data_IF_332729700598
#
_entry.id   IF_332729700598
#
_cell.length_a   1.000
_cell.length_b   1.000
_cell.length_c   1.000
_cell.angle_alpha   90.00
_cell.angle_beta   90.00
_cell.angle_gamma   90.00
#
_symmetry.space_group_name_H-M   'P 1'
#
loop_
_entity.id
_entity.type
_entity.pdbx_description
1 polymer ?
#
# COMPACT_ATOMS: atom_id res chain seq x y z
N UNK A 1 11.54 -13.45 -6.23
CA UNK A 1 11.39 -12.69 -7.45
C UNK A 1 12.01 -11.66 -8.03
N UNK A 2 13.15 -11.62 -8.72
CA UNK A 2 13.83 -10.37 -9.48
C UNK A 2 13.53 -10.18 -10.56
N UNK A 3 13.19 -8.83 -10.38
CA UNK A 3 12.85 -7.87 -11.39
C UNK A 3 13.85 -7.12 -12.00
N UNK A 4 14.78 -7.84 -12.62
CA UNK A 4 15.87 -6.79 -13.38
C UNK A 4 15.08 -6.10 -14.81
N UNK A 5 14.63 -4.88 -14.47
CA UNK A 5 13.83 -3.80 -15.13
C UNK A 5 15.34 -3.29 -16.33
N UNK A 6 15.22 -4.35 -17.03
CA UNK A 6 15.85 -3.72 -18.40
C UNK A 6 14.88 -2.63 -19.42
N UNK A 7 15.12 -1.52 -20.42
CA UNK A 7 14.32 -0.51 -20.54
C UNK A 7 13.35 -1.54 -21.31
N UNK A 8 12.22 -1.54 -20.90
CA UNK A 8 10.72 -2.30 -21.14
C UNK A 8 9.51 -2.27 -20.53
N UNK A 9 8.54 -2.10 -21.07
CA UNK A 9 6.96 -2.01 -21.14
C UNK A 9 6.33 -3.28 -20.34
N UNK A 10 6.15 -3.71 -18.93
CA UNK A 10 5.65 -4.73 -17.99
C UNK A 10 3.91 -4.67 -18.31
N UNK A 11 3.78 -5.43 -19.20
CA UNK A 11 2.12 -5.52 -19.11
C UNK A 11 1.31 -6.69 -18.55
N UNK A 12 2.17 -7.27 -18.31
CA UNK A 12 1.42 -8.92 -17.09
C UNK A 12 2.56 -8.88 -16.33
N UNK A 13 2.53 -9.17 -14.60
CA UNK A 13 2.88 -9.60 -13.56
C UNK A 13 2.37 -10.97 -12.99
N UNK A 14 2.57 -12.35 -12.83
CA UNK A 14 1.90 -13.28 -12.35
C UNK A 14 2.75 -13.68 -10.71
N UNK A 15 2.24 -14.11 -9.94
CA UNK A 15 3.38 -14.69 -8.75
C UNK A 15 3.64 -16.06 -8.98
N UNK A 16 4.72 -16.53 -8.19
CA UNK A 16 5.10 -18.31 -8.47
C UNK A 16 3.77 -18.88 -8.82
N UNK A 17 3.07 -19.12 -7.31
CA UNK A 17 2.15 -20.17 -7.57
C UNK A 17 0.49 -19.60 -8.22
N UNK A 18 0.62 -18.44 -9.10
CA UNK A 18 -0.18 -18.19 -10.24
C UNK A 18 -1.67 -17.15 -9.10
N UNK A 19 -1.53 -16.99 -7.96
CA UNK A 19 -2.82 -16.53 -7.30
C UNK A 19 -3.46 -15.20 -7.36
N UNK A 20 -2.04 -14.14 -7.71
CA UNK A 20 -1.94 -12.65 -8.20
C UNK A 20 -1.70 -12.61 -10.21
N UNK A 21 -2.92 -12.31 -10.67
CA UNK A 21 -2.32 -11.98 -11.77
C UNK A 21 -2.56 -10.06 -11.98
N UNK A 22 -2.18 -9.66 -12.34
CA UNK A 22 -1.76 -7.94 -12.53
C UNK A 22 -1.81 -7.96 -14.36
N UNK A 23 -2.78 -7.64 -15.22
CA UNK A 23 -2.90 -7.97 -15.95
C UNK A 23 -2.92 -6.20 -16.66
N UNK A 24 -2.21 -5.35 -17.54
CA UNK A 24 -2.39 -4.24 -18.14
C UNK A 24 -3.67 -4.12 -19.52
N UNK A 25 -4.92 -3.19 -18.61
CA UNK A 25 -6.19 -3.78 -19.34
C UNK A 25 -6.35 -2.52 -20.37
N UNK A 26 -5.67 -1.11 -20.84
CA UNK A 26 -5.29 -0.63 -21.75
C UNK A 26 -4.19 0.41 -21.51
N UNK A 27 -3.90 0.82 -22.47
CA UNK A 27 -2.54 1.79 -23.09
C UNK A 27 -3.20 3.04 -23.80
N UNK A 28 -2.81 3.82 -23.08
CA UNK A 28 -2.92 5.55 -23.59
C UNK A 28 -1.47 5.65 -23.59
N UNK A 29 -1.82 6.79 -24.72
CA UNK A 29 -1.14 7.68 -25.16
C UNK A 29 -1.30 9.22 -24.18
N UNK A 30 -0.57 9.76 -23.32
CA UNK A 30 -0.87 10.54 -22.19
C UNK A 30 0.33 11.58 -22.61
N UNK A 31 -0.68 12.83 -22.47
CA UNK A 31 0.87 14.28 -22.71
C UNK A 31 1.04 14.72 -20.66
N UNK A 32 -0.26 14.58 -19.85
CA UNK A 32 0.26 14.69 -18.90
C UNK A 32 1.21 13.64 -18.21
N UNK A 33 2.14 14.66 -17.31
CA UNK A 33 3.05 14.10 -16.44
C UNK A 33 2.80 12.56 -15.51
N UNK A 34 3.33 12.14 -15.97
CA UNK A 34 3.12 10.77 -14.91
C UNK A 34 4.24 10.99 -13.79
N UNK A 35 3.44 10.64 -12.47
CA UNK A 35 4.07 11.06 -11.30
C UNK A 35 3.14 11.34 -10.29
N UNK A 36 3.81 11.02 -9.05
CA UNK A 36 2.88 11.67 -7.90
C UNK A 36 3.40 13.13 -7.82
N UNK A 37 1.91 14.21 -7.82
CA UNK A 37 1.39 15.39 -7.54
C UNK A 37 1.90 15.45 -5.79
N UNK A 38 3.47 15.49 -5.66
CA UNK A 38 4.17 16.02 -3.84
C UNK A 38 2.77 16.82 -3.48
N UNK A 39 1.80 16.49 -3.12
CA UNK A 39 0.80 16.83 -1.60
C UNK A 39 1.31 17.08 -0.77
N UNK A 40 1.31 18.19 -0.33
CA UNK A 40 2.20 18.55 0.92
C UNK A 40 2.53 17.15 2.26
N UNK A 41 3.55 17.21 2.80
CA UNK A 41 4.12 16.15 4.23
C UNK A 41 4.96 15.50 3.90
N UNK A 42 5.90 15.70 3.38
CA UNK A 42 7.14 14.61 2.97
C UNK A 42 7.47 14.28 4.68
N UNK A 43 7.17 13.05 4.81
CA UNK A 43 7.97 12.47 6.23
C UNK A 43 9.14 11.69 5.90
N UNK A 44 10.13 12.50 6.78
CA UNK A 44 11.29 11.32 6.02
C UNK A 44 11.43 9.98 7.11
N UNK A 45 11.05 9.10 6.21
CA UNK A 45 11.84 7.90 6.70
C UNK A 45 12.20 6.86 5.60
N UNK A 46 12.76 5.96 6.19
CA UNK A 46 13.43 5.12 5.35
C UNK A 46 12.44 3.91 4.85
N UNK A 47 13.05 2.52 4.33
CA UNK A 47 12.03 1.80 3.51
C UNK A 47 11.93 0.87 4.67
N UNK A 48 12.70 0.04 5.63
CA UNK A 48 12.36 -0.19 6.69
C UNK A 48 11.51 -0.01 7.99
N UNK A 49 11.68 1.16 8.31
CA UNK A 49 10.16 1.99 8.95
C UNK A 49 9.68 1.66 8.39
N UNK A 50 9.40 2.27 7.18
CA UNK A 50 8.16 1.94 6.47
C UNK A 50 7.43 0.84 6.16
N UNK A 51 8.16 0.29 5.55
CA UNK A 51 7.62 -1.05 6.06
C UNK A 51 6.93 -1.81 7.29
N UNK A 52 7.81 -1.61 7.96
CA UNK A 52 7.16 -2.16 9.58
C UNK A 52 6.08 -1.14 9.94
N UNK A 53 5.97 0.12 9.62
CA UNK A 53 4.67 0.76 9.74
C UNK A 53 3.27 0.35 8.82
N UNK A 54 3.55 0.15 7.53
CA UNK A 54 2.67 -0.41 6.68
C UNK A 54 1.91 -1.81 7.29
N UNK A 55 2.69 -2.57 8.16
CA UNK A 55 2.72 -4.06 8.37
C UNK A 55 2.09 -3.98 9.68
N UNK A 56 2.57 -2.86 10.30
CA UNK A 56 1.57 -2.62 11.88
C UNK A 56 0.35 -2.38 11.52
N UNK A 57 0.33 -1.59 10.68
CA UNK A 57 -1.24 -0.65 10.09
C UNK A 57 -2.22 -1.65 9.55
N UNK A 58 -1.48 -2.68 8.60
CA UNK A 58 -2.43 -3.95 8.06
C UNK A 58 -2.87 -4.95 8.95
N UNK A 59 -1.74 -5.04 10.68
CA UNK A 59 -1.74 -6.28 10.90
C UNK A 59 -3.17 -5.98 12.32
N UNK A 60 -3.34 -4.73 12.19
CA UNK A 60 -4.33 -3.87 13.28
C UNK A 60 -4.28 -2.26 13.02
N UNK A 61 -4.88 -2.19 12.01
CA UNK A 61 -5.46 -1.10 11.78
C UNK A 61 -6.36 0.04 13.20
N UNK A 62 -7.21 -0.46 13.53
CA UNK A 62 -7.55 0.39 14.71
C UNK A 62 -6.69 0.51 15.50
N UNK A 63 -5.69 -0.14 15.92
CA UNK A 63 -4.48 0.21 17.10
C UNK A 63 -3.76 1.05 17.06
N UNK A 64 -3.75 1.22 15.05
CA UNK A 64 -2.60 1.51 15.05
C UNK A 64 -2.95 3.41 14.90
N UNK A 65 -4.48 3.39 14.65
CA UNK A 65 -4.99 4.96 14.06
C UNK A 65 -5.44 5.11 15.78
N UNK A 66 -5.41 4.65 16.92
CA UNK A 66 -6.16 4.44 17.93
C UNK A 66 -5.77 5.82 18.72
N UNK A 67 -5.12 6.36 18.78
CA UNK A 67 -4.38 7.40 19.19
C UNK A 67 -4.99 8.68 18.53
N UNK A 68 -4.72 9.08 17.53
CA UNK A 68 -5.27 9.81 16.55
C UNK A 68 -6.20 10.44 16.73
N UNK A 69 -6.12 11.83 16.82
CA UNK A 69 -7.42 13.09 17.19
C UNK A 69 -8.24 12.95 15.86
N UNK A 70 -7.76 12.38 14.68
CA UNK A 70 -8.28 11.80 13.55
C UNK A 70 -9.04 10.86 13.32
N UNK A 71 -9.23 10.07 14.41
CA UNK A 71 -9.59 8.83 14.63
C UNK A 71 -11.24 8.49 13.82
N UNK A 72 -11.89 8.13 12.90
CA UNK A 72 -13.08 8.22 12.94
C UNK A 72 -14.18 7.46 13.64
N UNK A 73 -15.60 8.13 13.99
CA UNK A 73 -16.21 7.59 15.23
C UNK A 73 -17.21 7.25 14.45
N UNK A 74 -17.82 6.23 15.16
CA UNK A 74 -19.63 6.14 14.69
C UNK A 74 -20.21 7.14 14.91
N UNK A 75 -21.71 7.14 14.93
CA UNK A 75 -22.75 8.20 15.12
C UNK A 75 -23.16 8.07 17.51
N UNK A 76 -22.68 6.77 17.58
CA UNK A 76 -22.52 7.13 18.88
C UNK A 76 -20.90 7.29 19.69
N UNK A 77 -20.07 7.74 18.59
CA UNK A 77 -18.89 8.26 19.64
C UNK A 77 -18.17 7.58 19.31
N UNK A 78 -18.49 6.04 19.50
CA UNK A 78 -17.11 4.68 19.35
C UNK A 78 -16.44 4.91 18.27
N UNK A 79 -14.82 4.28 18.49
CA UNK A 79 -14.44 3.77 17.45
C UNK A 79 -15.20 3.06 15.81
N UNK A 80 -14.99 4.08 14.94
CA UNK A 80 -15.75 3.50 13.32
C UNK A 80 -14.48 2.41 13.06
N UNK A 81 -13.29 2.57 13.51
CA UNK A 81 -12.42 0.89 13.32
C UNK A 81 -12.10 0.19 14.61
N UNK A 82 -12.29 -0.92 14.39
CA UNK A 82 -12.17 -1.87 16.14
C UNK A 82 -10.82 -2.37 15.99
N UNK A 83 -10.52 -2.22 16.99
CA UNK A 83 -9.45 -2.99 17.93
C UNK A 83 -9.22 -4.44 17.11
N UNK A 84 -7.77 -4.60 16.48
CA UNK A 84 -7.69 -5.89 15.93
C UNK A 84 -8.55 -6.38 14.60
N UNK A 85 -8.72 -5.38 13.83
CA UNK A 85 -8.89 -5.12 12.29
C UNK A 85 -7.80 -5.40 11.84
N UNK A 86 -7.96 -6.62 11.18
CA UNK A 86 -6.73 -6.86 10.20
C UNK A 86 -7.10 -6.47 8.66
N UNK A 87 -5.75 -6.13 8.13
CA UNK A 87 -6.27 -5.56 6.74
C UNK A 87 -6.12 -6.45 5.73
N UNK A 88 -6.95 -6.45 4.17
CA UNK A 88 -5.44 -7.14 3.16
C UNK A 88 -4.99 -6.44 3.36
N UNK A 89 -3.43 -7.61 3.44
CA UNK A 89 -2.49 -6.99 2.89
C UNK A 89 -1.33 -7.74 1.76
N UNK A 90 -1.76 -7.48 0.78
CA UNK A 90 -0.67 -8.07 -0.22
C UNK A 90 0.76 -8.58 0.21
N UNK A 91 1.22 -9.63 0.05
CA UNK A 91 2.61 -10.33 0.47
C UNK A 91 3.61 -9.52 -0.14
N UNK A 92 3.32 -9.51 -1.81
CA UNK A 92 4.50 -8.74 -2.76
C UNK A 92 5.21 -7.67 -2.61
N UNK A 93 4.44 -7.02 -1.56
CA UNK A 93 5.03 -5.68 -1.33
C UNK A 93 5.73 -5.71 0.08
N UNK A 94 6.18 -7.18 0.63
CA UNK A 94 7.14 -7.79 1.51
C UNK A 94 8.61 -8.28 1.14
N UNK A 95 8.53 -8.72 -0.12
CA UNK A 95 9.55 -9.59 -0.88
C UNK A 95 10.49 -8.74 -1.36
N UNK A 96 11.19 -7.59 -0.65
CA UNK A 96 12.29 -6.99 -1.05
C UNK A 96 13.23 -6.88 -0.21
N UNK A 97 13.92 -7.67 0.67
CA UNK A 97 15.40 -7.77 1.48
C UNK A 97 16.46 -7.53 -0.41
#
# INVERSE_FOLDING_TARGET
MEIRLSPGLILKVEDDRKEHVFEALQLRKSSREFGNFIHSFIITTDRQKFNKMMRDYKWDAGSFIGNSPNMPTALDGTPAIKKNTRLFYNPIELDWE
#
